data_IF_908746258458
#
_entry.id   IF_908746258458
#
_cell.length_a   1.000
_cell.length_b   1.000
_cell.length_c   1.000
_cell.angle_alpha   90.00
_cell.angle_beta   90.00
_cell.angle_gamma   90.00
#
_symmetry.space_group_name_H-M   'P 1'
#
loop_
_entity.id
_entity.type
_entity.pdbx_description
1 polymer ?
#
# COMPACT_ATOMS: atom_id res chain seq x y z
N UNK A 1 17.46 7.48 1.03
CA UNK A 1 16.15 8.39 0.93
C UNK A 1 15.24 7.75 0.47
N UNK A 2 13.70 8.24 0.53
CA UNK A 2 12.45 7.62 0.08
C UNK A 2 12.17 8.50 -1.44
N UNK A 3 11.94 8.22 -2.52
CA UNK A 3 10.84 8.82 -3.60
C UNK A 3 9.81 9.34 -3.33
N UNK A 4 9.32 10.05 -3.06
CA UNK A 4 8.22 10.06 -2.84
C UNK A 4 7.22 11.52 -3.52
N UNK A 5 6.81 11.13 -4.87
CA UNK A 5 6.15 11.76 -5.25
C UNK A 5 5.19 13.08 -4.67
N UNK A 6 5.38 14.21 -5.26
CA UNK A 6 5.07 15.18 -4.73
C UNK A 6 3.07 15.01 -4.19
N UNK A 7 2.54 14.64 -5.73
CA UNK A 7 0.89 14.32 -5.59
C UNK A 7 0.53 12.95 -4.68
N UNK A 8 1.50 12.12 -4.26
CA UNK A 8 1.25 11.64 -3.27
C UNK A 8 0.42 11.47 -1.79
N UNK A 9 -0.77 11.35 -1.36
CA UNK A 9 -1.06 11.62 -0.08
C UNK A 9 -0.56 10.28 1.09
N UNK A 10 -0.04 10.78 2.00
CA UNK A 10 0.26 10.06 2.91
C UNK A 10 0.24 10.22 4.15
N UNK A 11 -0.66 9.29 4.96
CA UNK A 11 -1.04 9.30 6.12
C UNK A 11 0.27 9.35 7.44
N UNK A 12 0.52 10.02 8.30
CA UNK A 12 1.15 10.28 9.37
C UNK A 12 1.68 8.88 10.40
N UNK A 13 0.81 8.45 10.15
CA UNK A 13 1.03 6.88 10.56
C UNK A 13 1.54 5.69 9.90
N UNK A 14 1.43 6.26 8.45
CA UNK A 14 2.22 5.22 7.76
C UNK A 14 3.61 4.96 8.09
N UNK A 15 4.19 4.14 7.84
CA UNK A 15 5.95 3.89 7.94
C UNK A 15 6.55 3.23 6.54
N UNK A 16 7.10 4.54 5.44
CA UNK A 16 7.65 4.19 4.21
C UNK A 16 8.91 3.97 4.74
N UNK A 17 9.97 2.92 4.15
CA UNK A 17 11.34 2.92 4.15
C UNK A 17 11.53 4.06 3.45
N UNK A 18 12.86 4.11 3.50
CA UNK A 18 13.64 5.41 3.14
C UNK A 18 14.00 4.73 1.51
N UNK A 19 14.35 3.86 1.33
CA UNK A 19 14.27 3.14 -0.35
C UNK A 19 13.35 2.94 -0.54
N UNK A 20 12.11 2.78 -0.75
CA UNK A 20 10.77 2.93 -1.01
C UNK A 20 10.42 3.93 -2.33
N UNK A 21 10.46 3.74 -3.46
CA UNK A 21 9.57 4.64 -4.43
C UNK A 21 7.89 4.72 -4.39
N UNK A 22 6.78 6.00 -3.88
CA UNK A 22 5.93 6.22 -4.25
C UNK A 22 5.37 7.04 -5.26
N UNK A 23 4.97 6.34 -6.41
CA UNK A 23 5.00 7.37 -7.69
C UNK A 23 3.72 8.30 -7.41
N UNK A 24 3.21 8.73 -8.65
CA UNK A 24 2.38 10.57 -8.57
C UNK A 24 0.86 9.51 -8.03
N UNK A 25 0.08 10.20 -7.67
CA UNK A 25 -1.64 10.03 -7.22
C UNK A 25 -1.80 8.77 -6.60
N UNK A 26 -0.54 8.37 -5.83
CA UNK A 26 -0.55 7.72 -4.75
C UNK A 26 -1.51 7.97 -3.16
N UNK A 27 -2.10 7.44 -2.44
CA UNK A 27 -2.66 6.80 -1.64
C UNK A 27 -2.53 5.90 -0.63
N UNK A 28 -1.50 6.27 0.52
CA UNK A 28 -1.44 5.63 1.62
C UNK A 28 -1.92 5.82 2.73
N UNK A 29 -2.44 5.40 3.10
CA UNK A 29 -3.94 5.37 4.38
C UNK A 29 -3.13 4.97 5.50
N UNK A 30 -3.64 4.81 7.06
CA UNK A 30 -3.07 4.81 8.19
C UNK A 30 -2.66 2.91 8.42
N UNK A 31 -1.81 3.41 9.07
CA UNK A 31 -1.27 2.26 9.27
C UNK A 31 -0.70 0.67 8.80
N UNK A 32 -0.03 1.47 6.92
CA UNK A 32 0.78 1.24 6.46
C UNK A 32 1.73 1.22 6.43
N UNK A 33 2.82 0.06 6.03
CA UNK A 33 4.00 -0.56 6.18
C UNK A 33 4.58 -0.71 5.07
N UNK A 34 5.23 0.25 4.58
CA UNK A 34 6.09 0.18 3.11
C UNK A 34 8.21 -0.57 3.43
N UNK A 35 8.02 -1.31 2.82
CA UNK A 35 9.55 -1.82 3.23
C UNK A 35 10.40 -1.65 2.13
N UNK A 36 11.38 -1.66 2.31
CA UNK A 36 12.65 -1.39 1.29
C UNK A 36 12.45 -1.87 -0.23
N UNK A 37 12.69 -1.25 -1.22
CA UNK A 37 12.80 -1.91 -2.74
C UNK A 37 11.52 -1.46 -3.15
N UNK A 38 10.29 -1.36 -2.61
CA UNK A 38 9.22 -1.38 -2.94
C UNK A 38 9.05 -0.40 -4.02
N UNK A 39 8.40 -0.03 -4.72
CA UNK A 39 7.72 0.67 -5.76
C UNK A 39 6.61 0.77 -6.54
N UNK A 40 5.56 1.51 -5.92
CA UNK A 40 4.33 1.90 -6.13
C UNK A 40 4.57 2.90 -7.54
N UNK A 41 3.78 2.18 -8.36
CA UNK A 41 3.80 2.95 -9.60
C UNK A 41 2.95 4.56 -9.12
N UNK A 42 1.64 4.81 -10.49
CA UNK A 42 0.41 5.65 -10.29
C UNK A 42 -0.60 5.24 -9.70
N UNK A 43 -0.89 6.10 -8.87
CA UNK A 43 -2.75 5.33 -8.84
C UNK A 43 -2.72 4.03 -7.79
N UNK A 44 -2.10 3.86 -7.23
CA UNK A 44 -1.85 3.15 -6.00
C UNK A 44 -2.62 3.57 -5.05
N UNK A 45 -3.30 2.47 -4.36
CA UNK A 45 -3.90 3.50 -3.15
C UNK A 45 -4.43 2.10 -2.11
N UNK A 46 -3.45 2.18 -0.86
CA UNK A 46 -2.92 1.24 0.28
C UNK A 46 -3.63 1.71 1.62
N UNK A 47 -4.63 1.09 2.11
CA UNK A 47 -5.29 1.39 2.99
C UNK A 47 -5.65 0.27 4.13
N UNK A 48 -5.75 0.25 5.40
CA UNK A 48 -6.00 -0.37 6.69
C UNK A 48 -4.74 -1.00 6.83
N UNK A 49 -4.15 -1.85 7.52
CA UNK A 49 -3.13 -2.60 8.31
C UNK A 49 -2.25 -3.25 7.16
N UNK A 50 -2.22 -3.08 6.15
CA UNK A 50 -1.42 -3.71 5.41
C UNK A 50 0.42 -3.07 5.40
N UNK A 51 0.78 -4.39 5.31
CA UNK A 51 2.22 -4.33 4.78
C UNK A 51 3.04 -5.17 3.27
N UNK A 52 3.59 -4.05 2.90
CA UNK A 52 4.35 -4.71 1.63
C UNK A 52 5.61 -5.13 1.59
N UNK A 53 6.37 -5.96 1.32
CA UNK A 53 7.06 -6.43 1.99
C UNK A 53 8.31 -5.78 0.56
N UNK A 54 9.94 -6.33 1.05
CA UNK A 54 10.93 -5.49 -0.16
C UNK A 54 10.38 -6.10 -1.00
N UNK A 55 11.01 -5.00 -2.04
CA UNK A 55 11.45 -5.92 -3.60
C UNK A 55 10.05 -6.01 -4.49
N UNK A 56 8.78 -5.61 -3.89
CA UNK A 56 7.54 -5.71 -4.61
C UNK A 56 7.30 -4.20 -5.02
N UNK A 57 6.94 -4.88 -6.69
CA UNK A 57 6.21 -3.76 -7.46
C UNK A 57 4.56 -3.78 -7.46
N UNK A 58 4.36 -2.98 -7.21
CA UNK A 58 2.51 -2.21 -7.49
C UNK A 58 2.54 -1.26 -8.33
N UNK A 59 1.41 -2.03 -9.55
CA UNK A 59 1.47 -1.12 -10.74
C UNK A 59 0.20 -0.44 -10.77
N UNK A 60 -0.10 0.57 -11.85
CA UNK A 60 -1.02 1.33 -11.25
C UNK A 60 -2.58 1.08 -10.94
N UNK A 61 -3.44 2.14 -10.38
CA UNK A 61 -4.60 1.26 -10.53
C UNK A 61 -5.01 0.44 -9.81
N UNK A 62 -4.42 0.22 -8.85
CA UNK A 62 -4.21 -0.97 -7.58
C UNK A 62 -4.45 -0.64 -6.40
N UNK A 63 -5.62 -1.31 -5.59
CA UNK A 63 -6.15 -1.09 -4.47
C UNK A 63 -5.52 -1.91 -3.46
N UNK A 64 -5.20 -2.04 -2.49
CA UNK A 64 -4.61 -2.96 -1.29
C UNK A 64 -5.13 -2.34 -0.52
N UNK A 65 -5.43 -3.76 0.81
CA UNK A 65 -5.64 -3.54 2.06
C UNK A 65 -7.10 -2.88 2.46
N UNK A 66 -8.40 -2.68 1.41
CA UNK A 66 -9.46 -1.73 1.47
C UNK A 66 -10.42 -2.56 2.25
N UNK A 67 -10.99 -1.72 3.37
CA UNK A 67 -11.85 -2.21 4.40
C UNK A 67 -13.12 -3.39 3.26
N UNK A 68 -12.96 -5.15 4.93
CA UNK A 68 -14.35 -5.69 3.84
C UNK A 68 -15.61 -4.80 4.10
N UNK A 69 -16.67 -5.42 2.94
CA UNK A 69 -17.54 -4.54 2.89
C UNK A 69 -18.68 -5.47 3.38
N UNK A 70 -18.67 -6.23 4.61
CA UNK A 70 -18.94 -7.04 5.42
C UNK A 70 -19.28 -6.21 6.43
N UNK A 71 -20.93 -5.92 6.69
CA UNK A 71 -21.27 -4.90 7.63
C UNK A 71 -21.17 -5.82 9.13
N UNK A 72 -21.24 -7.03 9.06
CA UNK A 72 -20.75 -7.44 10.33
C UNK A 72 -19.63 -8.00 10.92
N UNK A 73 -18.71 -7.08 10.16
CA UNK A 73 -17.16 -6.89 10.41
C UNK A 73 -17.55 -5.84 11.69
N UNK A 74 -16.83 -6.79 12.80
CA UNK A 74 -17.10 -5.57 14.24
C UNK A 74 -15.79 -4.99 14.51
N UNK A 75 -14.95 -4.61 13.67
CA UNK A 75 -14.02 -4.53 14.23
C UNK A 75 -12.53 -5.32 14.46
N UNK A 76 -12.95 -6.43 14.23
CA UNK A 76 -11.50 -6.76 13.84
C UNK A 76 -10.32 -6.72 12.89
N UNK A 77 -9.60 -6.00 13.75
CA UNK A 77 -8.45 -5.57 12.84
C UNK A 77 -7.66 -6.54 11.61
N UNK A 78 -8.52 -7.26 11.13
CA UNK A 78 -7.79 -7.69 10.06
C UNK A 78 -6.57 -7.04 9.21
N UNK A 79 -5.15 -7.60 8.45
CA UNK A 79 -4.45 -7.12 7.97
C UNK A 79 -4.08 -8.08 6.76
N UNK A 80 -3.26 -6.95 5.81
CA UNK A 80 -2.62 -7.88 4.46
C UNK A 80 -1.24 -7.62 4.58
N UNK A 81 -0.83 -8.89 4.16
CA UNK A 81 0.52 -8.56 3.87
C UNK A 81 1.51 -9.04 2.59
N UNK A 82 1.71 -8.40 1.75
CA UNK A 82 2.17 -8.55 0.78
C UNK A 82 3.68 -9.43 0.66
N UNK A 83 4.07 -10.29 0.45
CA UNK A 83 5.41 -11.05 0.38
C UNK A 83 6.47 -10.41 -0.05
N UNK A 84 7.84 -10.87 -0.02
CA UNK A 84 8.57 -10.47 -0.63
C UNK A 84 8.55 -10.13 -2.66
N UNK A 85 9.27 -9.31 -3.34
CA UNK A 85 9.03 -9.82 -4.72
C UNK A 85 8.07 -10.02 -5.58
N UNK A 86 7.24 -9.57 -5.23
CA UNK A 86 5.37 -9.59 -6.25
C UNK A 86 5.62 -8.46 -6.79
N UNK A 87 4.57 -9.19 -7.94
CA UNK A 87 4.13 -7.96 -9.08
C UNK A 87 2.77 -7.93 -8.70
N UNK A 88 2.24 -7.11 -8.17
CA UNK A 88 1.16 -6.60 -8.21
C UNK A 88 0.55 -5.64 -9.48
N UNK A 89 0.02 -6.26 -10.27
CA UNK A 89 -0.46 -5.92 -11.68
C UNK A 89 -1.66 -4.87 -11.52
N UNK A 90 -1.97 -4.43 -13.05
CA UNK A 90 -3.05 -3.16 -12.51
C UNK A 90 -4.29 -3.59 -12.13
N UNK A 91 -4.93 -3.07 -11.87
CA UNK A 91 -6.55 -2.93 -11.42
C UNK A 91 -6.55 -4.24 -10.18
N UNK A 92 -6.19 -4.74 -9.54
CA UNK A 92 -5.66 -5.19 -8.91
C UNK A 92 -6.64 -5.11 -7.41
N UNK A 93 -7.24 -5.72 -6.88
CA UNK A 93 -8.03 -5.28 -5.95
C UNK A 93 -7.88 -6.28 -4.56
N UNK A 94 -6.91 -6.37 -3.34
CA UNK A 94 -6.88 -7.02 -2.22
C UNK A 94 -7.59 -6.60 -1.29
N UNK A 95 -8.36 -7.33 -0.45
CA UNK A 95 -9.12 -6.83 1.07
C UNK A 95 -8.50 -7.69 1.93
N UNK A 96 -8.60 -7.13 3.19
CA UNK A 96 -8.11 -7.65 4.15
C UNK A 96 -9.02 -8.51 4.75
#
# INVERSE_FOLDING_TARGET
MSLIHSTAIIDKSSNIHPNAEIGPFCVIGRDVVIKENVKLLSNVVIQGKTTICSGTKVWPFTVLGGDPQDLKFKGEKGSLKIGRNNNIREHVTMHI
#
